data_IF_924964674501
#
_entry.id   IF_924964674501
#
_cell.length_a   1.000
_cell.length_b   1.000
_cell.length_c   1.000
_cell.angle_alpha   90.00
_cell.angle_beta   90.00
_cell.angle_gamma   90.00
#
_symmetry.space_group_name_H-M   'P 1'
#
loop_
_entity.id
_entity.type
_entity.pdbx_description
1 polymer ?
#
# COMPACT_ATOMS: atom_id res chain seq x y z
N UNK A 1 9.15 9.22 1.71
CA UNK A 1 7.86 8.64 2.43
C UNK A 1 8.85 7.72 3.33
N UNK A 2 8.03 7.96 4.27
CA UNK A 2 8.79 7.06 6.07
C UNK A 2 10.17 8.10 6.60
N UNK A 3 10.17 9.04 6.35
CA UNK A 3 11.32 9.83 7.09
C UNK A 3 11.64 9.68 8.07
N UNK A 4 10.68 9.23 9.32
CA UNK A 4 11.37 9.99 10.54
C UNK A 4 10.82 8.50 10.96
N UNK A 5 9.86 7.32 10.77
CA UNK A 5 9.71 6.02 11.81
C UNK A 5 9.73 5.15 10.88
N UNK A 6 10.09 4.92 9.30
CA UNK A 6 10.17 3.95 8.50
C UNK A 6 9.13 3.24 8.32
N UNK A 7 8.90 2.09 7.53
CA UNK A 7 8.45 1.23 7.02
C UNK A 7 7.98 0.56 8.16
N UNK A 8 6.74 0.43 8.45
CA UNK A 8 6.27 -1.23 9.29
C UNK A 8 5.73 -1.98 8.44
N UNK A 9 5.75 -3.28 9.01
CA UNK A 9 5.17 -4.46 8.58
C UNK A 9 4.09 -4.80 8.66
N UNK A 10 3.29 -4.49 9.90
CA UNK A 10 1.77 -4.47 10.54
C UNK A 10 0.91 -3.27 10.60
N UNK A 11 -0.31 -3.28 10.94
CA UNK A 11 -0.76 -1.80 11.68
C UNK A 11 -0.41 -2.27 12.98
N UNK A 12 -0.17 -3.54 13.89
CA UNK A 12 0.00 -3.73 15.01
C UNK A 12 1.23 -2.41 15.52
N UNK A 13 2.25 -2.79 14.71
CA UNK A 13 3.68 -2.12 14.65
C UNK A 13 3.42 -0.58 14.65
N UNK A 14 2.51 -0.52 13.77
CA UNK A 14 1.90 1.67 13.86
C UNK A 14 1.34 1.78 14.74
N UNK A 15 0.56 1.05 15.29
CA UNK A 15 -0.59 1.34 16.47
C UNK A 15 0.09 1.29 18.12
N UNK A 16 1.45 0.51 18.04
CA UNK A 16 2.33 0.55 19.07
C UNK A 16 3.02 1.51 19.03
N UNK A 17 3.29 1.93 17.71
CA UNK A 17 4.73 2.99 17.89
C UNK A 17 3.46 4.43 18.51
N UNK A 18 2.22 4.85 17.40
CA UNK A 18 1.49 5.59 18.35
C UNK A 18 1.14 5.67 19.76
N UNK A 19 1.26 4.01 20.45
CA UNK A 19 0.92 4.27 21.48
C UNK A 19 1.97 4.79 22.44
N UNK A 20 2.66 4.50 22.30
CA UNK A 20 4.60 5.06 22.76
C UNK A 20 4.52 6.31 22.80
N UNK A 21 4.51 7.44 21.51
CA UNK A 21 3.99 8.58 21.67
C UNK A 21 3.17 9.42 22.29
N UNK A 22 2.11 8.68 22.26
CA UNK A 22 0.94 8.84 23.34
C UNK A 22 1.25 9.03 24.24
N UNK A 23 1.77 8.18 25.07
CA UNK A 23 2.19 7.53 26.43
C UNK A 23 3.02 8.43 27.17
N UNK A 24 4.54 9.35 25.91
CA UNK A 24 5.19 10.33 25.97
C UNK A 24 4.84 11.89 26.01
N UNK A 25 3.45 11.69 25.65
CA UNK A 25 3.12 13.16 25.42
C UNK A 25 3.61 13.82 24.07
N UNK A 26 3.96 12.79 23.28
CA UNK A 26 4.49 13.70 21.47
C UNK A 26 3.38 13.31 20.74
N UNK A 27 2.32 14.24 20.94
CA UNK A 27 1.07 14.57 19.88
C UNK A 27 1.79 14.70 18.70
N UNK A 28 2.63 16.01 18.71
CA UNK A 28 3.60 16.11 17.31
C UNK A 28 3.52 15.04 16.18
N UNK A 29 4.31 14.45 17.02
CA UNK A 29 5.17 13.06 16.44
C UNK A 29 3.98 11.64 15.86
N UNK A 30 2.46 11.79 16.61
CA UNK A 30 1.78 11.44 16.31
C UNK A 30 0.91 11.81 14.66
N UNK A 31 1.17 12.81 15.08
CA UNK A 31 0.28 13.76 13.67
C UNK A 31 1.55 13.26 12.01
N UNK A 32 2.40 13.29 12.69
CA UNK A 32 3.83 12.66 11.23
C UNK A 32 3.14 11.18 11.04
N UNK A 33 3.35 11.12 12.34
CA UNK A 33 2.97 9.20 12.32
C UNK A 33 2.03 9.06 11.39
N UNK A 34 0.89 9.55 11.18
CA UNK A 34 -0.41 9.42 10.55
C UNK A 34 -0.13 9.99 8.98
N UNK A 35 0.82 10.88 9.21
CA UNK A 35 0.85 11.52 7.64
C UNK A 35 1.80 10.45 6.92
N UNK A 36 3.06 10.24 7.19
CA UNK A 36 3.90 9.29 7.07
C UNK A 36 3.39 7.78 6.54
N UNK A 37 2.12 7.88 6.96
CA UNK A 37 1.58 6.01 6.60
C UNK A 37 0.46 6.56 6.17
N UNK A 38 -0.10 7.61 5.67
CA UNK A 38 -1.30 8.14 4.76
C UNK A 38 -2.78 8.35 5.65
N UNK A 39 -2.54 8.18 6.88
CA UNK A 39 -3.59 7.95 7.54
C UNK A 39 -3.97 9.88 7.60
N UNK A 40 -5.48 10.14 8.07
CA UNK A 40 -5.87 11.28 7.54
C UNK A 40 -6.01 11.98 9.32
N UNK A 41 -5.69 13.10 9.07
CA UNK A 41 -5.35 14.48 9.93
C UNK A 41 -6.33 14.10 10.92
N UNK A 42 -7.79 14.21 10.65
CA UNK A 42 -9.13 13.99 11.41
C UNK A 42 -8.92 12.88 11.76
N UNK A 43 -8.10 11.34 11.90
CA UNK A 43 -8.48 10.28 12.56
C UNK A 43 -7.12 10.49 13.51
N UNK A 44 -6.19 11.28 13.09
CA UNK A 44 -5.11 11.59 14.52
C UNK A 44 -5.11 11.88 15.57
N UNK A 45 -6.31 13.44 15.13
CA UNK A 45 -6.47 14.16 15.93
C UNK A 45 -7.92 13.18 17.07
N UNK A 46 -8.62 12.46 16.70
CA UNK A 46 -9.24 11.68 17.22
C UNK A 46 -8.63 10.55 18.03
N UNK A 47 -7.95 9.89 17.77
CA UNK A 47 -6.41 9.39 18.34
C UNK A 47 -6.26 9.86 19.76
N UNK A 48 -5.50 11.30 19.55
CA UNK A 48 -5.20 12.32 20.25
C UNK A 48 -6.05 12.96 21.17
N UNK A 49 -7.43 12.77 21.17
CA UNK A 49 -8.34 13.24 22.16
C UNK A 49 -8.71 12.23 22.54
N UNK A 50 -8.04 10.46 22.62
CA UNK A 50 -8.57 9.40 23.41
C UNK A 50 -10.30 9.12 22.77
N UNK A 51 -10.55 9.91 21.60
CA UNK A 51 -12.11 9.17 21.05
C UNK A 51 -12.04 7.53 20.34
N UNK A 52 -10.70 7.16 20.04
CA UNK A 52 -10.74 5.89 19.27
C UNK A 52 -9.44 5.13 20.48
N UNK A 53 -9.60 4.47 20.22
CA UNK A 53 -8.58 3.18 20.77
C UNK A 53 -7.12 3.00 20.25
N UNK A 54 -7.28 3.48 18.72
CA UNK A 54 -6.14 2.97 17.90
C UNK A 54 -6.30 4.17 17.06
N UNK A 55 -4.71 4.23 15.97
CA UNK A 55 -4.54 5.32 14.90
C UNK A 55 -5.07 5.10 13.87
N UNK A 56 -5.01 3.70 13.80
CA UNK A 56 -5.86 3.10 12.59
C UNK A 56 -5.85 1.80 12.80
N UNK A 57 -7.18 1.17 11.67
CA UNK A 57 -7.38 -0.29 11.31
C UNK A 57 -6.31 -0.37 10.43
N UNK A 58 -6.56 -1.71 10.38
CA UNK A 58 -5.89 -2.91 8.93
C UNK A 58 -6.10 -2.24 7.80
N UNK A 59 -7.49 -2.19 7.60
CA UNK A 59 -8.15 -1.43 5.75
C UNK A 59 -7.13 0.08 6.11
N UNK A 60 -7.61 1.14 6.97
CA UNK A 60 -6.89 2.30 6.96
C UNK A 60 -5.14 2.51 6.37
N UNK A 61 -4.97 1.94 7.49
CA UNK A 61 -3.10 1.40 7.19
C UNK A 61 -2.70 0.65 5.69
N UNK A 62 -3.85 0.02 5.17
CA UNK A 62 -3.21 -0.47 4.09
C UNK A 62 -3.19 0.45 2.64
N UNK A 63 -4.65 1.16 3.05
CA UNK A 63 -4.73 2.09 1.70
C UNK A 63 -4.40 2.99 1.91
N UNK A 64 -3.44 3.62 3.18
CA UNK A 64 -2.60 4.93 3.64
C UNK A 64 -1.09 4.42 2.62
N UNK A 65 -0.69 3.06 2.99
CA UNK A 65 0.65 2.96 2.63
C UNK A 65 0.49 2.76 0.84
N UNK A 66 -0.89 2.41 0.32
CA UNK A 66 -0.99 2.29 -1.13
C UNK A 66 -0.94 4.15 -1.31
N UNK A 67 -1.11 5.12 -0.33
CA UNK A 67 -1.32 6.16 -0.81
C UNK A 67 0.07 7.23 -1.16
N UNK A 68 0.80 6.23 -0.13
CA UNK A 68 2.22 7.07 0.28
C UNK A 68 2.93 6.50 -0.57
N UNK A 69 2.92 5.06 -1.67
CA UNK A 69 3.62 4.39 -2.82
C UNK A 69 3.25 5.01 -3.99
N UNK A 70 1.74 5.35 -4.31
CA UNK A 70 1.65 6.02 -5.25
C UNK A 70 2.24 7.05 -6.39
N UNK A 71 2.99 7.95 -5.81
CA UNK A 71 3.38 9.01 -6.35
C UNK A 71 4.52 8.19 -7.30
N UNK A 72 5.61 7.68 -6.38
CA UNK A 72 6.15 6.84 -7.30
C UNK A 72 6.45 5.92 -7.98
N UNK A 73 5.23 5.38 -8.11
CA UNK A 73 4.44 4.52 -9.40
C UNK A 73 3.98 5.08 -9.93
N UNK A 74 3.42 5.87 -10.36
CA UNK A 74 2.97 6.92 -11.24
C UNK A 74 4.12 7.73 -12.07
N UNK A 75 5.22 7.74 -11.44
CA UNK A 75 6.18 8.52 -12.07
C UNK A 75 6.78 7.21 -13.03
N UNK A 76 6.70 6.24 -12.82
CA UNK A 76 7.61 4.85 -13.24
C UNK A 76 6.44 4.63 -14.71
N UNK A 77 5.13 4.24 -14.05
CA UNK A 77 3.81 3.39 -15.11
C UNK A 77 2.72 4.29 -15.27
N UNK A 78 2.77 5.81 -15.04
CA UNK A 78 1.90 6.40 -15.74
C UNK A 78 0.18 6.03 -14.88
N UNK A 79 -0.83 6.31 -15.60
CA UNK A 79 -1.98 6.29 -15.18
C UNK A 79 -2.37 4.46 -14.97
N UNK A 80 -1.68 3.54 -15.55
CA UNK A 80 -1.45 2.07 -14.76
C UNK A 80 -1.10 2.37 -13.24
N UNK A 81 -0.36 2.82 -13.05
CA UNK A 81 -0.20 2.92 -11.13
C UNK A 81 -1.89 2.94 -10.68
N UNK A 82 -2.31 3.70 -11.08
CA UNK A 82 -3.68 4.44 -10.54
C UNK A 82 -4.82 3.89 -10.64
N UNK A 83 -4.99 2.60 -11.73
CA UNK A 83 -5.57 1.84 -12.05
C UNK A 83 -5.44 0.27 -10.85
N UNK A 84 -3.98 0.10 -10.82
CA UNK A 84 -3.78 -0.95 -10.04
C UNK A 84 -4.02 -0.50 -8.69
N UNK A 85 -3.86 0.47 -8.21
CA UNK A 85 -3.66 1.46 -6.74
C UNK A 85 -5.30 0.86 -6.73
N UNK A 86 -6.09 1.71 -7.40
CA UNK A 86 -7.65 1.72 -7.18
C UNK A 86 -7.97 0.30 -6.94
N UNK A 87 -7.69 -0.69 -7.79
CA UNK A 87 -7.92 -2.09 -7.50
C UNK A 87 -7.92 -2.48 -6.30
N UNK A 88 -6.13 -2.21 -5.66
CA UNK A 88 -5.80 -2.90 -4.46
C UNK A 88 -6.60 -2.63 -3.59
N UNK A 89 -6.63 -0.75 -3.42
CA UNK A 89 -7.74 -0.40 -2.54
C UNK A 89 -8.95 -1.26 -2.32
N UNK A 90 -9.90 -1.55 -3.63
CA UNK A 90 -10.79 -2.19 -3.35
C UNK A 90 -11.11 -3.15 -2.89
N UNK A 91 -10.21 -3.98 -2.91
CA UNK A 91 -9.75 -5.48 -2.42
C UNK A 91 -9.46 -5.18 -0.61
N UNK A 92 -9.22 -3.98 -0.47
CA UNK A 92 -8.84 -3.88 1.28
C UNK A 92 -9.95 -4.09 1.93
N UNK A 93 -10.88 -3.89 1.88
CA UNK A 93 -12.41 -4.51 2.63
C UNK A 93 -12.57 -5.58 3.45
N UNK A 94 -11.39 -6.23 2.88
CA UNK A 94 -11.10 -7.93 3.54
C UNK A 94 -9.79 -7.68 4.10
N UNK A 95 -10.05 -7.47 5.64
CA UNK A 95 -8.98 -7.66 6.60
C UNK A 95 -7.71 -8.63 6.28
N UNK A 96 -7.84 -9.79 6.15
CA UNK A 96 -6.53 -10.68 5.37
C UNK A 96 -6.04 -9.96 4.50
N UNK A 97 -6.92 -9.41 3.17
CA UNK A 97 -5.75 -8.59 2.26
C UNK A 97 -4.86 -7.83 2.33
N UNK A 98 -5.94 -6.44 3.19
CA UNK A 98 -5.29 -5.46 3.66
C UNK A 98 -4.20 -5.73 4.67
N UNK A 99 -4.22 -6.69 5.80
CA UNK A 99 -2.80 -6.81 5.88
C UNK A 99 -1.41 -7.15 5.55
N UNK A 100 -1.96 -8.16 4.79
CA UNK A 100 -1.21 -8.50 3.09
C UNK A 100 -0.45 -7.80 2.75
N UNK A 101 -1.61 -6.44 2.35
CA UNK A 101 -0.95 -5.09 1.08
C UNK A 101 -0.12 -4.15 2.64
N UNK A 102 -0.28 -4.55 3.58
CA UNK A 102 0.83 -3.73 5.02
C UNK A 102 2.13 -4.25 5.46
N UNK A 103 2.13 -5.58 4.63
CA UNK A 103 3.58 -6.12 4.68
C UNK A 103 4.65 -5.44 3.87
N UNK A 104 5.90 -4.70 4.86
CA UNK A 104 7.07 -4.12 3.79
C UNK A 104 7.39 -5.05 2.98
N UNK A 105 7.41 -6.33 2.65
CA UNK A 105 8.07 -6.65 1.64
C UNK A 105 6.74 -6.78 0.20
N UNK A 106 5.63 -6.67 0.84
CA UNK A 106 5.18 -5.73 -0.82
C UNK A 106 4.23 -4.20 -0.89
N UNK A 107 4.73 -4.13 -1.94
CA UNK A 107 4.95 -2.95 -2.79
C UNK A 107 4.34 -3.02 -3.66
N UNK A 108 3.54 -1.46 -4.24
CA UNK A 108 2.67 -1.55 -5.56
C UNK A 108 4.08 -1.60 -6.81
N UNK A 109 5.11 -0.78 -6.72
CA UNK A 109 5.90 -0.80 -7.85
C UNK A 109 6.50 -2.24 -7.80
N UNK A 110 6.76 -2.95 -6.94
CA UNK A 110 7.77 -4.37 -7.30
C UNK A 110 6.01 -5.01 -7.91
N UNK A 111 4.58 -4.95 -7.58
CA UNK A 111 3.36 -5.52 -7.90
C UNK A 111 3.45 -5.03 -9.59
N UNK A 112 3.77 -4.19 -10.20
CA UNK A 112 3.80 -3.24 -11.05
C UNK A 112 4.67 -3.81 -12.28
N UNK A 113 6.27 -4.08 -11.30
CA UNK A 113 7.49 -4.47 -12.10
C UNK A 113 6.74 -6.16 -12.64
N UNK A 114 5.83 -6.92 -11.75
CA UNK A 114 5.84 -8.48 -11.54
C UNK A 114 4.94 -8.22 -13.29
N UNK A 115 4.08 -7.44 -13.23
CA UNK A 115 3.15 -7.44 -14.35
C UNK A 115 3.91 -6.78 -15.61
N UNK A 116 4.73 -5.63 -15.37
CA UNK A 116 5.95 -5.59 -16.82
C UNK A 116 6.47 -6.99 -17.30
N UNK A 117 7.15 -7.42 -16.32
CA UNK A 117 8.01 -8.66 -16.79
C UNK A 117 7.11 -9.62 -17.23
N UNK A 118 5.94 -10.06 -16.72
CA UNK A 118 4.58 -11.39 -17.79
C UNK A 118 4.55 -10.43 -19.23
N UNK A 119 4.48 -9.25 -19.33
CA UNK A 119 3.63 -8.37 -20.33
C UNK A 119 5.11 -8.57 -21.49
N UNK A 120 5.96 -8.47 -20.96
CA UNK A 120 7.17 -8.29 -22.06
C UNK A 120 7.63 -9.65 -22.10
N UNK A 121 7.07 -11.11 -21.69
CA UNK A 121 7.14 -12.47 -22.07
C UNK A 121 6.39 -12.33 -23.90
N UNK A 122 4.86 -11.79 -23.49
CA UNK A 122 3.92 -11.37 -24.59
C UNK A 122 4.61 -10.57 -25.42
N UNK A 123 5.82 -10.28 -25.59
CA UNK A 123 5.68 -9.40 -26.58
C UNK A 123 5.27 -9.96 -28.30
N UNK A 124 4.09 -9.57 -28.73
CA UNK A 124 4.01 -9.73 -29.97
C UNK A 124 4.18 -8.52 -30.85
N UNK A 125 5.14 -8.85 -32.08
CA UNK A 125 5.16 -8.08 -33.36
C UNK A 125 4.09 -7.91 -34.41
N UNK A 126 3.41 -6.38 -34.08
CA UNK A 126 2.31 -6.11 -34.98
C UNK A 126 2.45 -5.05 -35.89
N UNK A 127 2.76 -5.62 -37.51
CA UNK A 127 2.90 -4.44 -38.32
C UNK A 127 4.13 -3.28 -37.81
N UNK A 128 5.37 -3.54 -37.22
CA UNK A 128 6.73 -3.52 -36.88
C UNK A 128 6.43 -2.91 -35.43
N UNK A 129 5.25 -2.32 -35.03
CA UNK A 129 5.42 -1.63 -33.51
C UNK A 129 5.57 -3.29 -32.38
N UNK A 130 6.16 -3.41 -31.56
CA UNK A 130 6.31 -4.23 -30.55
C UNK A 130 4.99 -3.63 -29.01
N UNK A 131 4.34 -4.59 -28.99
CA UNK A 131 3.57 -4.28 -27.67
C UNK A 131 3.18 -5.64 -26.97
N UNK A 132 3.78 -5.38 -26.06
CA UNK A 132 3.76 -6.18 -24.82
C UNK A 132 2.04 -5.75 -24.20
N UNK A 133 1.16 -7.26 -23.95
CA UNK A 133 0.14 -6.76 -23.54
C UNK A 133 -0.54 -8.33 -22.40
N UNK A 134 -1.22 -7.47 -21.15
CA UNK A 134 -1.62 -8.68 -20.65
C UNK A 134 -3.22 -8.09 -20.94
N UNK A 135 -3.88 -9.91 -20.89
CA UNK A 135 -5.56 -8.95 -20.89
C UNK A 135 -5.61 -8.51 -19.27
N UNK A 136 -7.05 -7.76 -18.84
CA UNK A 136 -6.93 -7.34 -17.62
C UNK A 136 -7.31 -8.59 -16.58
N UNK A 137 -8.07 -9.98 -17.05
CA UNK A 137 -8.49 -10.76 -15.97
C UNK A 137 -7.00 -11.37 -15.47
N UNK A 138 -5.91 -11.28 -16.22
CA UNK A 138 -4.52 -11.89 -16.46
C UNK A 138 -4.20 -10.61 -15.36
N UNK A 139 -3.63 -9.77 -15.60
CA UNK A 139 -3.51 -8.58 -14.34
C UNK A 139 -3.74 -8.88 -13.28
N UNK A 140 -5.43 -8.57 -13.06
CA UNK A 140 -6.37 -9.03 -11.62
C UNK A 140 -5.88 -9.87 -10.66
N UNK A 141 -5.72 -11.12 -11.47
CA UNK A 141 -4.91 -12.21 -11.12
C UNK A 141 -3.68 -12.10 -10.60
N UNK A 142 -2.70 -11.20 -11.25
CA UNK A 142 -1.34 -11.32 -10.79
C UNK A 142 -1.43 -10.21 -9.32
N UNK A 143 -2.16 -9.42 -9.39
CA UNK A 143 -2.70 -8.57 -8.29
C UNK A 143 -2.42 -9.54 -7.22
N UNK A 144 -3.80 -9.78 -7.23
CA UNK A 144 -4.27 -11.37 -5.92
C UNK A 144 -3.07 -11.94 -5.77
N UNK A 145 -2.00 -12.50 -6.47
CA UNK A 145 -1.42 -13.66 -6.69
C UNK A 145 -0.20 -13.00 -5.51
N UNK A 146 0.53 -12.39 -6.37
CA UNK A 146 1.26 -11.01 -5.45
C UNK A 146 0.91 -10.62 -3.85
N UNK A 147 -0.12 -10.02 -3.61
CA UNK A 147 -0.10 -9.61 -2.27
C UNK A 147 -0.55 -10.92 -1.26
N UNK A 148 -1.81 -12.21 -2.05
CA UNK A 148 -2.51 -13.05 -1.09
C UNK A 148 -1.29 -14.53 -1.37
N UNK A 149 -0.14 -14.59 -2.01
CA UNK A 149 0.19 -15.87 -2.95
C UNK A 149 1.65 -16.04 -2.65
N UNK A 150 2.00 -15.19 -0.97
CA UNK A 150 2.94 -15.90 -0.09
C UNK A 150 2.91 -16.06 1.46
N UNK A 151 2.50 -17.34 1.50
CA UNK A 151 2.42 -17.74 2.84
C UNK A 151 4.06 -17.67 2.71
N UNK A 152 4.92 -17.00 3.28
CA UNK A 152 6.42 -16.96 3.38
C UNK A 152 6.90 -18.50 4.02
N UNK A 153 7.73 -19.57 3.32
CA UNK A 153 7.96 -20.69 3.90
C UNK A 153 9.07 -20.02 4.68
#
# INVERSE_FOLDING_TARGET
MFDIFGEFDSVEELNKAAEGLFNENDMNNILVLAKENGIPEDFANLYIAGDIPELSDVTMAAMGKIDMELPEAVKAYGDTADCVADYIKSLCDREQFASMVRRKSRTLIKCLDNMKTEAEKQIKTRSGCQCACIPPSTGYRMIREYYEGGQDQ
#
